data_IF_732713551647
#
_entry.id   IF_732713551647
#
_cell.length_a   1.000
_cell.length_b   1.000
_cell.length_c   1.000
_cell.angle_alpha   90.00
_cell.angle_beta   90.00
_cell.angle_gamma   90.00
#
_symmetry.space_group_name_H-M   'P 1'
#
loop_
_entity.id
_entity.type
_entity.pdbx_description
1 polymer ?
#
# COMPACT_ATOMS: atom_id res chain seq x y z
N UNK A 1 -33.16 -6.07 4.42
CA UNK A 1 -31.67 -6.34 5.11
C UNK A 1 -31.08 -5.45 3.82
N UNK A 2 -30.02 -4.69 4.13
CA UNK A 2 -29.26 -3.73 3.00
C UNK A 2 -28.61 -5.22 2.28
N UNK A 3 -28.33 -4.59 1.22
CA UNK A 3 -27.29 -5.54 0.69
C UNK A 3 -25.95 -5.59 0.75
N UNK A 4 -25.45 -6.95 1.26
CA UNK A 4 -23.93 -7.08 1.78
C UNK A 4 -23.00 -6.29 0.68
N UNK A 5 -22.24 -6.02 0.90
CA UNK A 5 -21.00 -5.25 0.24
C UNK A 5 -20.36 -5.94 -0.30
N UNK A 6 -19.84 -5.46 -1.80
CA UNK A 6 -18.95 -5.68 -3.09
C UNK A 6 -17.45 -5.46 -3.07
N UNK A 7 -16.66 -6.86 -2.84
CA UNK A 7 -15.20 -6.53 -3.04
C UNK A 7 -14.68 -5.83 -4.21
N UNK A 8 -13.97 -5.29 -4.73
CA UNK A 8 -13.29 -5.08 -6.38
C UNK A 8 -11.75 -4.61 -5.89
N UNK A 9 -11.03 -5.56 -6.77
CA UNK A 9 -9.54 -5.52 -6.61
C UNK A 9 -9.24 -5.29 -7.97
N UNK A 10 -8.29 -4.24 -8.14
CA UNK A 10 -7.22 -3.96 -9.23
C UNK A 10 -5.71 -4.44 -9.70
N UNK A 11 -6.46 -5.25 -10.33
CA UNK A 11 -4.41 -6.36 -10.71
C UNK A 11 -3.43 -5.66 -11.85
N UNK A 12 -2.97 -5.57 -11.86
CA UNK A 12 -2.38 -4.72 -13.44
C UNK A 12 -1.00 -4.48 -13.73
N UNK A 13 -0.05 -4.34 -14.30
CA UNK A 13 0.86 -3.05 -14.54
C UNK A 13 2.17 -3.95 -14.34
N UNK A 14 2.19 -5.04 -14.32
CA UNK A 14 3.69 -5.51 -13.83
C UNK A 14 3.50 -6.30 -14.78
N UNK A 15 4.87 -6.21 -15.99
CA UNK A 15 5.87 -7.35 -16.79
C UNK A 15 6.71 -6.49 -17.15
N UNK A 16 7.66 -7.38 -17.31
CA UNK A 16 9.25 -7.07 -17.51
C UNK A 16 10.25 -7.48 -17.52
N UNK A 17 11.38 -7.13 -16.26
CA UNK A 17 12.22 -7.99 -15.42
C UNK A 17 12.04 -8.75 -15.24
N UNK A 18 12.79 -9.81 -14.35
CA UNK A 18 12.58 -10.89 -13.50
C UNK A 18 12.21 -10.49 -11.94
N UNK A 19 12.41 -9.02 -11.70
CA UNK A 19 12.78 -8.65 -10.41
C UNK A 19 10.55 -8.40 -10.45
N UNK A 20 10.58 -7.35 -11.32
CA UNK A 20 8.61 -7.15 -12.03
C UNK A 20 7.86 -7.99 -11.93
N UNK A 21 8.80 -9.34 -12.23
CA UNK A 21 7.82 -10.47 -12.72
C UNK A 21 7.46 -11.14 -11.36
N UNK A 22 8.58 -11.29 -10.72
CA UNK A 22 8.46 -11.11 -8.97
C UNK A 22 7.38 -10.61 -7.86
N UNK A 23 7.73 -9.41 -7.87
CA UNK A 23 6.60 -8.22 -7.42
C UNK A 23 4.69 -8.89 -8.22
N UNK A 24 4.92 -8.95 -9.55
CA UNK A 24 3.53 -9.41 -9.98
C UNK A 24 3.25 -10.51 -9.62
N UNK A 25 3.83 -11.24 -9.33
CA UNK A 25 3.60 -12.90 -8.45
C UNK A 25 3.30 -12.58 -7.30
N UNK A 26 3.70 -11.92 -6.48
CA UNK A 26 3.43 -11.77 -5.19
C UNK A 26 2.35 -10.69 -5.15
N UNK A 27 2.04 -9.52 -5.55
CA UNK A 27 1.21 -9.05 -5.46
C UNK A 27 -0.37 -9.32 -5.91
N UNK A 28 -0.06 -10.53 -6.97
CA UNK A 28 -1.51 -11.43 -7.31
C UNK A 28 -2.01 -12.45 -6.28
N UNK A 29 -0.78 -12.60 -5.83
CA UNK A 29 -0.82 -14.03 -4.36
C UNK A 29 -1.76 -13.58 -3.19
N UNK A 30 -0.85 -11.90 -2.85
CA UNK A 30 -1.78 -11.49 -2.22
C UNK A 30 -2.96 -10.84 -1.87
N UNK A 31 -3.61 -10.34 -3.38
CA UNK A 31 -4.58 -10.30 -3.89
C UNK A 31 -5.72 -11.42 -3.62
N UNK A 32 -5.51 -12.54 -4.43
CA UNK A 32 -5.74 -13.50 -4.23
C UNK A 32 -6.52 -13.77 -2.66
N UNK A 33 -5.40 -14.02 -2.05
CA UNK A 33 -5.13 -14.53 0.13
C UNK A 33 -6.36 -13.29 0.34
N UNK A 34 -6.29 -12.31 0.01
CA UNK A 34 -6.99 -10.92 0.51
C UNK A 34 -8.42 -10.96 0.09
N UNK A 35 -8.83 -11.67 -0.99
CA UNK A 35 -10.64 -12.02 -1.67
C UNK A 35 -10.92 -13.04 -1.24
N UNK A 36 -10.02 -13.61 -0.75
CA UNK A 36 -10.36 -14.99 -0.47
C UNK A 36 -10.49 -14.92 0.99
N UNK A 37 -9.87 -14.09 2.15
CA UNK A 37 -9.84 -13.64 3.26
C UNK A 37 -10.99 -13.13 3.78
N UNK A 38 -11.34 -11.79 2.81
CA UNK A 38 -12.56 -11.37 2.74
C UNK A 38 -13.91 -12.09 2.78
N UNK A 39 -13.63 -13.10 2.00
CA UNK A 39 -15.28 -13.74 1.12
C UNK A 39 -15.26 -14.77 2.69
N UNK A 40 -14.14 -15.48 2.95
CA UNK A 40 -14.87 -16.36 3.88
C UNK A 40 -15.26 -16.11 5.24
N UNK A 41 -15.38 -14.54 5.43
CA UNK A 41 -16.17 -13.94 6.60
C UNK A 41 -17.52 -13.98 6.12
N UNK A 42 -17.98 -14.16 5.46
CA UNK A 42 -19.54 -13.86 4.64
C UNK A 42 -19.99 -13.07 5.35
N UNK A 43 -19.47 -11.52 5.06
CA UNK A 43 -19.87 -10.28 5.35
C UNK A 43 -19.92 -9.62 3.69
N UNK A 44 -19.53 -10.28 2.95
CA UNK A 44 -19.01 -9.78 1.33
C UNK A 44 -19.98 -10.88 0.51
N UNK A 45 -20.85 -10.27 -0.39
CA UNK A 45 -21.46 -11.06 -1.44
C UNK A 45 -20.97 -11.58 -2.38
N UNK A 46 -19.74 -10.50 -2.98
CA UNK A 46 -19.34 -11.00 -4.05
C UNK A 46 -17.82 -10.24 -4.09
N UNK A 47 -16.41 -10.87 -5.04
CA UNK A 47 -15.55 -9.95 -4.97
C UNK A 47 -15.69 -9.92 -7.08
N UNK A 48 -15.00 -8.82 -7.61
CA UNK A 48 -14.77 -8.43 -8.26
C UNK A 48 -13.36 -8.32 -8.68
N UNK A 49 -12.97 -9.17 -9.61
CA UNK A 49 -11.09 -8.66 -9.95
C UNK A 49 -10.68 -8.31 -11.39
N UNK A 50 -10.53 -7.36 -11.26
CA UNK A 50 -10.28 -6.27 -12.49
C UNK A 50 -8.72 -6.60 -12.82
N UNK A 51 -8.74 -6.94 -13.72
CA UNK A 51 -7.12 -7.27 -14.58
C UNK A 51 -7.34 -6.68 -16.28
N UNK A 52 -5.56 -6.45 -15.95
CA UNK A 52 -5.29 -6.26 -17.92
C UNK A 52 -5.36 -7.62 -18.59
N UNK A 53 -5.45 -8.88 -17.90
CA UNK A 53 -5.11 -10.10 -18.42
C UNK A 53 -5.93 -11.41 -17.40
N UNK A 54 -5.69 -12.54 -18.05
CA UNK A 54 -6.20 -13.60 -17.43
C UNK A 54 -4.71 -14.07 -16.89
N UNK A 55 -3.55 -14.10 -17.10
CA UNK A 55 -2.89 -14.56 -16.98
C UNK A 55 -2.08 -14.74 -15.45
N UNK A 56 -2.10 -16.11 -14.79
CA UNK A 56 -1.56 -16.59 -13.76
C UNK A 56 -3.24 -15.90 -13.19
N UNK A 57 -4.30 -16.49 -12.82
CA UNK A 57 -5.82 -16.24 -12.41
C UNK A 57 -6.39 -17.48 -12.98
N UNK A 58 -6.12 -18.79 -12.95
CA UNK A 58 -6.35 -19.85 -13.40
C UNK A 58 -7.43 -20.78 -12.32
N UNK A 59 -6.87 -20.38 -10.66
CA UNK A 59 -7.87 -20.64 -9.91
C UNK A 59 -8.12 -19.69 -8.92
N UNK A 60 -9.29 -19.26 -8.89
CA UNK A 60 -10.26 -18.35 -8.33
C UNK A 60 -10.78 -18.72 -7.10
N UNK A 61 -10.50 -18.03 -5.69
CA UNK A 61 -10.97 -18.35 -4.80
C UNK A 61 -13.10 -18.16 -5.32
N UNK A 62 -13.63 -18.89 -4.37
CA UNK A 62 -15.09 -18.80 -5.07
C UNK A 62 -15.60 -17.48 -4.79
N UNK A 63 -16.68 -17.15 -5.53
CA UNK A 63 -17.44 -15.72 -5.79
C UNK A 63 -16.70 -14.29 -6.20
N UNK A 64 -15.40 -14.49 -6.58
CA UNK A 64 -14.68 -14.07 -7.61
C UNK A 64 -14.69 -14.30 -9.11
N UNK A 65 -15.33 -13.21 -9.56
CA UNK A 65 -15.26 -12.69 -11.13
C UNK A 65 -14.52 -12.02 -11.67
N UNK A 66 -13.54 -12.29 -12.73
CA UNK A 66 -12.51 -11.73 -13.18
C UNK A 66 -13.44 -10.76 -14.27
N UNK A 67 -13.15 -9.55 -14.57
CA UNK A 67 -13.31 -8.20 -15.18
C UNK A 67 -12.14 -7.71 -15.87
N UNK A 68 -11.95 -8.52 -17.21
CA UNK A 68 -10.85 -8.27 -17.86
C UNK A 68 -11.09 -6.72 -19.03
N UNK A 69 -9.50 -5.78 -19.01
CA UNK A 69 -9.99 -4.80 -19.80
C UNK A 69 -8.33 -4.43 -20.38
N UNK A 70 -8.64 -4.73 -21.66
CA UNK A 70 -7.20 -4.02 -22.52
C UNK A 70 -7.07 -3.01 -23.07
N UNK A 71 -8.45 -1.82 -22.66
CA UNK A 71 -8.37 -0.70 -23.08
C UNK A 71 -7.34 0.25 -22.33
N UNK A 72 -7.26 1.52 -22.95
CA UNK A 72 -6.29 2.37 -22.06
C UNK A 72 -6.58 2.76 -20.96
N UNK A 73 -5.77 2.47 -19.88
CA UNK A 73 -6.47 2.89 -18.20
C UNK A 73 -6.34 4.12 -17.63
N UNK A 74 -7.57 4.14 -17.45
CA UNK A 74 -7.61 5.03 -16.36
C UNK A 74 -8.51 4.70 -15.46
N UNK A 75 -7.81 4.91 -14.05
CA UNK A 75 -8.72 3.96 -12.94
C UNK A 75 -10.22 4.60 -12.46
N UNK A 76 -10.57 6.04 -12.11
CA UNK A 76 -11.55 6.47 -12.28
C UNK A 76 -12.99 5.49 -13.22
N UNK A 77 -12.25 5.62 -14.38
CA UNK A 77 -13.18 5.27 -15.29
C UNK A 77 -13.46 4.21 -15.14
N UNK A 78 -12.73 3.03 -15.10
CA UNK A 78 -12.28 1.71 -15.18
C UNK A 78 -13.03 1.01 -13.47
N UNK A 79 -13.20 1.90 -12.74
CA UNK A 79 -13.66 1.75 -11.13
C UNK A 79 -14.85 2.11 -11.72
N UNK A 80 -15.76 3.22 -11.98
CA UNK A 80 -17.01 3.80 -11.92
C UNK A 80 -17.67 2.55 -13.08
N UNK A 81 -17.52 2.31 -14.31
CA UNK A 81 -17.82 1.48 -14.90
C UNK A 81 -18.22 0.01 -14.50
N UNK A 82 -16.97 -0.71 -13.71
CA UNK A 82 -16.83 -1.75 -12.76
C UNK A 82 -18.61 -1.32 -11.74
N UNK A 83 -18.28 -0.61 -10.77
CA UNK A 83 -19.28 -0.73 -10.65
C UNK A 83 -20.81 -0.01 -11.47
N UNK A 84 -20.55 0.95 -12.17
CA UNK A 84 -21.89 0.79 -12.83
C UNK A 84 -22.57 -0.63 -13.76
N UNK A 85 -21.92 -1.50 -14.26
CA UNK A 85 -21.91 -2.77 -14.83
C UNK A 85 -22.39 -3.75 -13.63
N UNK A 86 -21.62 -3.78 -12.75
CA UNK A 86 -22.17 -4.62 -11.55
C UNK A 86 -23.16 -4.38 -10.31
N UNK A 87 -23.85 -3.02 -10.65
CA UNK A 87 -24.99 -2.34 -9.84
C UNK A 87 -23.77 -2.13 -8.30
N UNK A 88 -23.13 -1.75 -8.51
CA UNK A 88 -22.14 -1.69 -7.23
C UNK A 88 -22.60 -0.89 -6.12
N UNK A 89 -23.35 -1.15 -5.22
CA UNK A 89 -24.14 0.28 -4.48
C UNK A 89 -23.10 0.49 -2.55
N UNK A 90 -22.24 -0.70 -2.46
CA UNK A 90 -21.58 -0.18 -1.61
C UNK A 90 -19.91 -1.28 -2.22
N UNK A 91 -19.10 -0.64 -2.82
CA UNK A 91 -17.65 -0.87 -3.18
C UNK A 91 -16.94 -1.23 -2.36
N UNK A 92 -16.19 -2.13 -1.29
CA UNK A 92 -14.98 -1.91 -1.01
C UNK A 92 -13.72 -2.25 -2.38
N UNK A 93 -12.72 -1.10 -2.57
CA UNK A 93 -12.36 -0.83 -3.43
C UNK A 93 -10.78 -1.64 -2.50
N UNK A 94 -9.73 -2.19 -3.24
CA UNK A 94 -8.75 -2.21 -2.88
C UNK A 94 -7.19 -2.65 -4.29
N UNK A 95 -6.01 -1.70 -4.30
CA UNK A 95 -5.53 -1.92 -5.40
C UNK A 95 -4.53 -3.65 -4.85
N UNK A 96 -4.33 -3.99 -6.01
CA UNK A 96 -2.97 -5.39 -6.47
C UNK A 96 -2.17 -5.53 -5.31
N UNK A 97 -2.53 -6.07 -4.30
CA UNK A 97 -0.84 -6.07 -3.35
C UNK A 97 -0.60 -5.40 -2.35
N UNK A 98 -1.77 -4.76 -2.12
CA UNK A 98 -2.06 -3.95 -0.98
C UNK A 98 -2.84 -4.41 0.37
N UNK A 99 -2.98 -4.70 1.33
CA UNK A 99 -3.23 -4.65 2.79
C UNK A 99 -3.59 -6.34 2.50
N UNK A 100 -1.79 -7.01 2.38
CA UNK A 100 -2.01 -8.52 2.26
C UNK A 100 -2.19 -8.90 4.07
N UNK A 101 -1.43 -8.29 4.83
CA UNK A 101 -1.94 -8.42 6.38
C UNK A 101 -3.13 -8.02 6.73
N UNK A 102 -4.51 -7.33 6.40
CA UNK A 102 -5.36 -7.29 6.65
C UNK A 102 -6.38 -8.22 7.31
N UNK A 103 -6.71 -8.38 8.71
CA UNK A 103 -7.35 -9.10 8.78
C UNK A 103 -8.57 -9.62 8.48
N UNK A 104 -9.35 -11.07 8.87
CA UNK A 104 -10.38 -11.21 8.42
C UNK A 104 -11.62 -10.26 9.36
N UNK A 105 -11.44 -10.09 10.81
CA UNK A 105 -12.27 -9.45 11.42
C UNK A 105 -12.29 -7.73 10.91
N UNK A 106 -11.05 -7.29 10.70
CA UNK A 106 -10.67 -5.68 9.95
C UNK A 106 -12.03 -5.58 8.52
N UNK A 107 -12.14 -6.88 8.25
CA UNK A 107 -12.22 -6.78 6.74
C UNK A 107 -13.94 -6.84 7.13
N UNK A 108 -14.38 -8.08 8.56
CA UNK A 108 -16.10 -7.44 8.74
C UNK A 108 -16.20 -6.47 9.67
N UNK A 109 -15.91 -5.24 10.20
CA UNK A 109 -15.57 -4.09 10.67
C UNK A 109 -16.02 -3.40 9.37
N UNK A 110 -15.23 -3.23 8.34
CA UNK A 110 -15.71 -2.36 7.24
C UNK A 110 -16.69 -2.69 7.02
N UNK A 111 -16.61 -4.40 6.58
CA UNK A 111 -18.60 -4.05 5.55
C UNK A 111 -19.57 -3.84 7.12
N UNK A 112 -19.62 -4.02 8.00
CA UNK A 112 -20.17 -3.49 9.09
C UNK A 112 -20.89 -2.21 9.05
N UNK A 113 -19.61 -1.48 8.72
CA UNK A 113 -19.84 0.18 8.83
C UNK A 113 -20.74 0.43 7.70
N UNK A 114 -19.93 -0.16 6.33
CA UNK A 114 -21.23 0.58 5.31
C UNK A 114 -22.04 -0.53 5.75
N UNK A 115 -22.88 -1.12 6.18
CA UNK A 115 -23.78 -1.75 6.62
C UNK A 115 -25.02 -0.73 7.61
N UNK A 116 -23.99 0.34 7.87
CA UNK A 116 -24.61 1.17 8.74
C UNK A 116 -25.65 2.49 8.11
N UNK A 117 -25.09 2.33 6.83
CA UNK A 117 -26.21 3.56 6.02
C UNK A 117 -24.98 3.72 4.84
N UNK A 118 -25.37 5.18 4.31
CA UNK A 118 -24.88 5.90 3.07
C UNK A 118 -24.05 6.81 3.81
N UNK A 119 -23.55 7.93 2.74
CA UNK A 119 -22.94 9.15 3.03
C UNK A 119 -21.48 8.92 3.75
N UNK A 120 -20.76 7.96 3.27
CA UNK A 120 -19.18 7.70 4.04
C UNK A 120 -18.53 7.12 3.09
N UNK A 121 -17.10 7.37 3.73
CA UNK A 121 -15.89 6.86 2.72
C UNK A 121 -14.99 6.43 3.73
N UNK A 122 -15.00 5.01 3.83
CA UNK A 122 -13.88 4.17 4.72
C UNK A 122 -12.55 4.43 4.09
N UNK A 123 -11.35 4.43 4.54
CA UNK A 123 -10.29 4.36 3.78
C UNK A 123 -9.12 4.16 4.91
N UNK A 124 -7.62 3.52 3.76
CA UNK A 124 -6.37 3.40 4.95
C UNK A 124 -5.69 4.40 4.88
N UNK A 125 -5.57 5.43 4.18
CA UNK A 125 -5.37 6.98 3.97
C UNK A 125 -5.86 7.96 3.26
N UNK A 126 -6.61 8.89 3.66
CA UNK A 126 -6.99 9.90 3.34
C UNK A 126 -6.89 10.61 2.13
N UNK A 127 -5.07 10.64 1.99
CA UNK A 127 -4.43 11.45 1.20
C UNK A 127 -3.83 10.59 0.22
N UNK A 128 -4.33 9.01 0.12
CA UNK A 128 -3.29 8.46 -0.58
C UNK A 128 -3.69 6.79 -0.13
N UNK A 129 -4.66 6.64 -0.65
CA UNK A 129 -5.42 5.50 -0.49
C UNK A 129 -5.03 4.00 -1.73
N UNK A 130 -4.95 2.99 -0.93
CA UNK A 130 -5.05 1.58 -1.87
C UNK A 130 -6.19 0.86 -0.91
N UNK A 131 -6.76 1.34 -0.40
CA UNK A 131 -8.02 0.56 -0.11
C UNK A 131 -9.24 1.91 0.01
N UNK A 132 -10.69 1.73 -0.26
CA UNK A 132 -11.68 2.57 -0.40
C UNK A 132 -12.91 1.72 -0.37
N UNK A 133 -13.99 1.63 0.92
CA UNK A 133 -15.02 1.56 1.13
C UNK A 133 -15.77 2.53 0.95
N UNK A 134 -17.00 2.67 0.36
CA UNK A 134 -18.04 3.73 0.34
C UNK A 134 -19.38 3.29 -0.03
N UNK A 135 -20.89 4.35 0.05
CA UNK A 135 -21.95 4.09 -0.09
C UNK A 135 -22.18 5.30 0.14
N UNK A 136 -23.04 5.70 -1.36
CA UNK A 136 -23.84 5.09 -2.37
C UNK A 136 -22.66 5.09 -3.31
N UNK A 137 -22.22 3.97 -3.99
CA UNK A 137 -21.75 3.64 -5.14
C UNK A 137 -21.72 4.86 -6.20
N UNK A 138 -22.93 5.05 -6.51
CA UNK A 138 -23.20 6.69 -7.63
C UNK A 138 -22.17 7.49 -6.94
N UNK A 139 -22.07 7.51 -6.06
CA UNK A 139 -21.03 8.80 -5.14
C UNK A 139 -19.91 9.21 -6.48
N UNK A 140 -19.32 8.34 -7.05
CA UNK A 140 -18.63 8.27 -8.04
C UNK A 140 -19.00 9.47 -9.60
N UNK A 141 -20.39 9.68 -9.91
CA UNK A 141 -20.39 10.44 -10.46
C UNK A 141 -20.59 11.65 -10.48
N UNK A 142 -20.60 12.04 -8.70
CA UNK A 142 -20.51 13.38 -8.29
C UNK A 142 -19.01 13.78 -8.24
N UNK A 143 -18.09 13.35 -8.69
CA UNK A 143 -16.79 13.37 -8.37
C UNK A 143 -15.70 13.59 -9.87
N UNK A 144 -14.93 14.09 -10.18
CA UNK A 144 -13.73 14.32 -10.87
C UNK A 144 -13.14 12.67 -10.93
N UNK A 145 -13.18 12.09 -12.01
CA UNK A 145 -12.86 10.84 -11.31
C UNK A 145 -11.46 10.74 -12.03
N UNK A 146 -10.22 10.04 -11.08
CA UNK A 146 -9.32 10.32 -10.73
C UNK A 146 -7.93 9.11 -11.59
N UNK A 147 -6.75 9.81 -12.13
CA UNK A 147 -6.06 8.56 -12.62
C UNK A 147 -5.47 7.47 -12.53
N UNK A 148 -5.73 7.52 -10.75
CA UNK A 148 -5.10 7.19 -9.72
C UNK A 148 -5.92 6.70 -8.75
N UNK A 149 -5.71 5.69 -7.82
CA UNK A 149 -6.63 5.23 -6.41
C UNK A 149 -6.21 6.40 -5.36
N UNK A 150 -5.16 6.93 -5.33
CA UNK A 150 -4.64 7.98 -4.14
C UNK A 150 -5.29 9.06 -4.02
N UNK A 151 -5.78 9.82 -4.88
CA UNK A 151 -6.63 10.81 -4.25
C UNK A 151 -8.33 10.39 -4.12
N UNK A 152 -8.56 9.32 -4.36
CA UNK A 152 -10.34 8.40 -3.98
C UNK A 152 -11.22 9.06 -3.43
N UNK A 153 -10.58 8.61 -2.00
CA UNK A 153 -10.60 9.18 -0.62
C UNK A 153 -11.28 10.61 -0.65
N UNK A 154 -10.40 11.24 -0.83
CA UNK A 154 -10.57 12.63 -0.68
C UNK A 154 -11.33 13.07 -1.51
N UNK A 155 -11.30 12.71 -2.61
CA UNK A 155 -12.59 13.46 -3.73
C UNK A 155 -13.70 13.25 -3.28
N UNK A 156 -14.33 11.89 -2.86
CA UNK A 156 -15.68 11.06 -2.53
C UNK A 156 -15.80 12.08 -1.53
N UNK A 157 -14.61 12.33 -0.45
CA UNK A 157 -15.27 13.52 0.91
C UNK A 157 -15.49 14.68 -0.15
N UNK A 158 -14.85 15.51 -0.64
CA UNK A 158 -14.72 16.65 -0.75
C UNK A 158 -15.46 17.36 -1.73
N UNK A 159 -16.38 16.04 -3.04
CA UNK A 159 -16.88 16.59 -4.15
C UNK A 159 -17.90 15.84 -3.73
N UNK A 160 -17.72 14.54 -3.30
CA UNK A 160 -19.51 13.74 -3.42
C UNK A 160 -20.25 14.15 -1.64
N UNK A 161 -19.12 14.38 -0.87
CA UNK A 161 -20.24 15.32 0.66
C UNK A 161 -20.45 13.92 1.58
N UNK A 162 -19.00 12.84 1.07
CA UNK A 162 -19.05 11.90 2.09
C UNK A 162 -18.05 11.92 3.37
N UNK A 163 -18.67 11.46 4.23
CA UNK A 163 -18.25 11.75 5.56
C UNK A 163 -16.40 10.39 5.58
N UNK A 164 -15.55 11.21 5.54
CA UNK A 164 -14.31 10.52 5.70
C UNK A 164 -14.44 9.24 6.86
N UNK A 165 -14.11 7.92 7.25
CA UNK A 165 -13.64 7.22 8.60
C UNK A 165 -12.62 6.32 8.28
N UNK A 166 -11.39 7.09 8.28
CA UNK A 166 -9.85 6.55 8.50
C UNK A 166 -10.16 5.71 9.04
N UNK A 167 -9.60 4.15 8.59
CA UNK A 167 -9.20 3.26 9.50
C UNK A 167 -7.64 3.22 10.07
N UNK A 168 -7.66 2.90 11.88
CA UNK A 168 -6.54 2.89 12.65
C UNK A 168 -5.31 2.65 11.55
N UNK A 169 -4.29 3.40 11.48
CA UNK A 169 -3.06 3.34 11.24
C UNK A 169 -2.78 2.18 11.97
N UNK A 170 -2.41 1.02 11.16
CA UNK A 170 -1.66 0.03 11.57
C UNK A 170 -0.44 -0.84 10.52
N UNK A 171 -0.06 -1.60 10.65
CA UNK A 171 0.84 -2.86 9.58
C UNK A 171 0.32 -2.84 8.98
N UNK A 172 -1.20 -3.85 9.30
CA UNK A 172 -2.40 -4.24 8.14
C UNK A 172 -3.30 -3.27 7.66
N UNK A 173 -3.64 -2.06 8.17
CA UNK A 173 -3.57 -1.56 7.02
C UNK A 173 -3.23 -0.60 5.74
N UNK A 174 -1.92 0.10 6.17
CA UNK A 174 -1.23 0.65 5.79
C UNK A 174 -0.22 -0.26 4.62
N UNK A 175 0.55 -1.76 4.63
CA UNK A 175 1.32 -2.26 4.38
C UNK A 175 0.71 -2.73 2.83
N UNK A 176 1.81 -2.71 1.71
CA UNK A 176 1.39 -2.79 0.29
C UNK A 176 2.91 -3.07 0.01
N UNK A 177 3.12 -4.02 -1.45
CA UNK A 177 3.91 -4.39 -2.05
C UNK A 177 4.20 -3.82 -2.94
N UNK A 178 5.46 -2.65 -2.85
CA UNK A 178 5.74 -2.13 -3.98
C UNK A 178 7.17 -2.84 -4.34
N UNK A 179 8.09 -3.01 -3.42
CA UNK A 179 9.13 -3.59 -3.88
C UNK A 179 9.76 -4.54 -3.22
N UNK A 180 11.14 -5.00 -3.85
CA UNK A 180 11.14 -6.63 -3.18
C UNK A 180 11.84 -6.14 -1.76
N UNK A 181 11.77 -4.92 -1.13
CA UNK A 181 12.14 -4.92 0.19
C UNK A 181 10.96 -5.03 0.84
N UNK A 182 9.71 -4.62 0.53
CA UNK A 182 8.78 -5.17 1.27
C UNK A 182 8.30 -6.73 1.31
N UNK A 183 8.89 -7.36 0.83
CA UNK A 183 8.70 -8.97 0.25
C UNK A 183 9.61 -9.64 1.37
N UNK A 184 10.79 -9.09 1.86
CA UNK A 184 12.30 -9.43 3.04
C UNK A 184 11.12 -9.04 3.71
N UNK A 185 10.59 -7.92 3.98
CA UNK A 185 9.91 -7.04 5.49
C UNK A 185 8.68 -8.50 5.59
N UNK A 186 8.06 -8.95 4.54
CA UNK A 186 6.81 -9.94 4.71
C UNK A 186 7.30 -11.24 4.81
N UNK A 187 8.80 -11.93 4.62
CA UNK A 187 9.27 -12.87 5.30
C UNK A 187 9.56 -12.97 6.61
N UNK A 188 10.06 -11.24 7.31
CA UNK A 188 10.50 -11.44 8.11
C UNK A 188 9.03 -11.81 9.42
N UNK A 189 8.07 -10.77 9.03
CA UNK A 189 7.07 -10.80 10.05
C UNK A 189 6.10 -11.51 9.89
N UNK A 190 6.03 -12.62 8.86
CA UNK A 190 5.16 -13.60 8.35
C UNK A 190 3.59 -13.49 8.58
N UNK A 191 2.50 -13.68 8.47
CA UNK A 191 0.97 -13.26 8.34
C UNK A 191 0.66 -13.73 6.90
N UNK A 192 1.74 -13.35 6.00
CA UNK A 192 1.09 -13.96 4.74
C UNK A 192 0.10 -14.39 4.42
N UNK A 193 -1.00 -14.76 3.61
CA UNK A 193 -1.80 -15.44 3.25
C UNK A 193 -1.24 -16.93 2.69
N UNK A 194 -2.09 -17.69 2.02
CA UNK A 194 -1.30 -19.41 2.19
C UNK A 194 -0.43 -19.24 0.75
N UNK A 195 -0.90 -18.63 -0.29
CA UNK A 195 -0.31 -18.29 -1.54
C UNK A 195 0.76 -17.24 -1.57
N UNK A 196 0.60 -16.45 -1.23
CA UNK A 196 1.95 -15.63 -1.10
C UNK A 196 3.12 -16.12 0.08
N UNK A 197 2.47 -16.37 1.48
CA UNK A 197 3.41 -17.19 1.84
C UNK A 197 4.23 -18.50 0.88
N UNK A 198 3.90 -19.00 0.19
CA UNK A 198 4.38 -20.46 -0.38
C UNK A 198 5.42 -19.82 -1.40
N UNK A 199 5.00 -18.63 -1.94
CA UNK A 199 5.96 -17.56 -2.59
C UNK A 199 7.49 -17.47 -2.09
N UNK A 200 7.13 -16.94 -0.72
CA UNK A 200 8.32 -16.47 0.16
C UNK A 200 8.80 -17.11 0.45
N UNK A 201 8.55 -18.43 0.65
CA UNK A 201 9.14 -19.92 1.67
C UNK A 201 9.89 -20.74 0.35
N UNK A 202 9.69 -20.53 -1.15
CA UNK A 202 10.04 -20.70 -2.41
C UNK A 202 11.59 -19.87 -2.74
N UNK A 203 11.14 -18.33 -2.63
CA UNK A 203 12.17 -17.93 -3.03
C UNK A 203 13.31 -17.26 -2.05
N UNK A 204 13.06 -17.69 -0.87
CA UNK A 204 14.01 -18.10 0.29
C UNK A 204 15.32 -16.91 0.14
N UNK A 205 13.99 -15.19 0.28
CA UNK A 205 15.15 -13.85 0.53
C UNK A 205 15.90 -14.22 1.37
N UNK A 206 17.51 -13.51 1.06
CA UNK A 206 18.29 -13.19 2.05
C UNK A 206 17.31 -12.07 2.75
N UNK A 207 17.14 -12.70 4.35
CA UNK A 207 17.04 -11.20 5.04
C UNK A 207 17.89 -11.58 6.21
N UNK A 208 19.26 -11.91 6.41
CA UNK A 208 20.18 -11.75 6.65
C UNK A 208 21.03 -10.28 7.84
N UNK A 209 20.68 -9.16 6.63
CA UNK A 209 20.79 -7.85 6.97
C UNK A 209 19.80 -6.95 7.78
N UNK A 210 18.22 -7.59 7.33
CA UNK A 210 17.31 -6.79 8.09
C UNK A 210 17.33 -7.65 9.57
N UNK A 211 17.31 -9.08 9.86
CA UNK A 211 17.56 -9.79 11.48
C UNK A 211 18.81 -8.86 12.01
N UNK A 212 20.06 -8.54 11.70
CA UNK A 212 20.69 -7.90 12.07
C UNK A 212 20.49 -6.47 12.94
N UNK A 213 20.01 -5.82 11.58
CA UNK A 213 19.21 -4.12 12.08
C UNK A 213 18.50 -4.21 13.52
N UNK A 214 17.48 -5.39 13.16
CA UNK A 214 16.00 -5.36 14.18
C UNK A 214 16.89 -5.40 15.78
N UNK A 215 17.81 -6.19 15.79
CA UNK A 215 19.01 -5.84 17.37
C UNK A 215 18.83 -4.79 17.78
N UNK A 216 19.33 -3.84 17.07
CA UNK A 216 19.89 -2.36 17.38
C UNK A 216 18.69 -1.76 18.38
N UNK A 217 17.30 -1.51 17.81
CA UNK A 217 16.43 -0.97 18.53
C UNK A 217 16.23 -1.44 19.74
N UNK A 218 16.31 -2.16 20.44
CA UNK A 218 16.10 -3.07 21.37
C UNK A 218 17.77 -2.89 22.60
N UNK A 219 18.85 -2.10 21.66
CA UNK A 219 19.76 -2.32 22.93
C UNK A 219 19.95 -0.38 22.90
N UNK A 220 20.26 0.13 24.31
CA UNK A 220 19.59 1.31 24.29
C UNK A 220 21.03 2.24 24.45
N UNK A 221 22.29 1.43 23.86
CA UNK A 221 23.32 2.21 23.71
C UNK A 221 23.19 2.52 22.26
N UNK A 222 22.64 1.54 21.53
CA UNK A 222 22.75 1.87 19.59
C UNK A 222 21.80 3.46 19.26
N UNK A 223 22.97 3.70 18.51
CA UNK A 223 22.19 4.56 17.60
C UNK A 223 21.79 4.29 16.17
N UNK A 224 20.55 4.23 16.03
CA UNK A 224 19.54 4.01 14.86
C UNK A 224 19.40 5.38 13.67
N UNK A 225 19.34 5.14 12.43
CA UNK A 225 19.17 6.69 11.61
C UNK A 225 18.25 6.57 10.66
N UNK A 226 17.24 6.75 10.65
CA UNK A 226 16.32 6.86 9.37
C UNK A 226 16.00 8.19 8.62
N UNK A 227 16.00 8.23 7.80
CA UNK A 227 16.28 9.00 6.63
C UNK A 227 15.02 8.84 5.40
N UNK A 228 14.72 9.79 5.11
CA UNK A 228 13.61 10.51 3.44
C UNK A 228 12.18 10.38 3.94
N UNK A 229 11.38 9.90 3.52
CA UNK A 229 10.16 10.26 3.45
C UNK A 229 9.01 9.56 4.90
N UNK A 230 9.71 9.10 5.40
CA UNK A 230 9.20 9.71 6.97
C UNK A 230 8.48 10.40 7.65
N UNK A 231 7.21 10.00 8.33
CA UNK A 231 6.20 10.92 8.22
C UNK A 231 6.27 11.27 10.08
N UNK A 232 5.37 11.91 11.07
CA UNK A 232 5.48 11.96 12.02
C UNK A 232 5.21 11.29 13.11
N UNK A 233 4.58 10.11 12.77
CA UNK A 233 3.55 8.93 13.35
C UNK A 233 4.89 7.92 13.24
N UNK A 234 5.91 7.66 12.19
CA UNK A 234 7.01 6.82 12.29
C UNK A 234 7.95 7.13 13.39
N UNK A 235 8.16 8.91 13.53
CA UNK A 235 8.75 9.44 14.90
C UNK A 235 8.44 9.00 16.14
N UNK A 236 6.90 9.38 16.14
CA UNK A 236 6.44 9.01 17.73
C UNK A 236 6.19 7.56 18.18
N UNK A 237 6.22 6.60 16.82
CA UNK A 237 6.57 5.25 16.69
C UNK A 237 7.73 4.30 17.72
N UNK A 238 9.43 5.23 17.01
CA UNK A 238 10.07 5.11 17.36
C UNK A 238 10.35 5.38 18.61
N UNK A 239 10.04 6.63 18.72
CA UNK A 239 10.54 7.50 20.32
C UNK A 239 9.70 6.85 21.51
N UNK A 240 8.81 5.85 21.03
CA UNK A 240 7.86 5.71 22.44
C UNK A 240 8.12 4.16 21.93
N UNK A 241 8.91 3.15 20.83
CA UNK A 241 8.64 1.67 21.18
C UNK A 241 10.04 1.25 21.12
N UNK A 242 11.16 1.93 20.67
CA UNK A 242 12.64 1.42 20.66
C UNK A 242 13.60 1.78 21.88
N UNK A 243 14.67 1.17 22.44
CA UNK A 243 15.37 1.84 23.53
C UNK A 243 16.33 1.96 22.94
N UNK A 244 16.77 2.76 21.87
CA UNK A 244 18.08 3.03 21.04
C UNK A 244 17.48 4.81 20.52
N UNK A 245 18.98 4.88 20.77
CA UNK A 245 18.68 6.73 20.10
C UNK A 245 18.57 6.66 18.50
N UNK A 246 17.30 7.60 18.34
CA UNK A 246 16.94 7.49 16.95
C UNK A 246 17.19 8.82 16.78
N UNK A 247 18.35 9.22 14.93
CA UNK A 247 18.95 9.79 14.72
C UNK A 247 17.35 10.12 13.52
N UNK A 248 16.38 11.05 12.87
CA UNK A 248 15.75 11.14 12.44
C UNK A 248 15.91 12.21 11.19
N UNK A 249 15.77 11.73 9.57
CA UNK A 249 16.02 13.18 8.72
C UNK A 249 14.59 12.68 7.78
N UNK A 250 13.72 13.64 8.27
CA UNK A 250 12.43 13.44 7.16
C UNK A 250 12.57 14.50 6.22
N UNK A 251 12.67 14.47 5.31
CA UNK A 251 12.22 14.97 4.08
C UNK A 251 11.74 14.75 2.64
N UNK A 252 10.98 15.84 1.80
CA UNK A 252 10.08 15.63 0.60
C UNK A 252 9.28 14.29 0.76
N UNK A 253 8.15 14.28 2.09
CA UNK A 253 7.42 13.02 2.36
C UNK A 253 6.27 14.52 1.49
N UNK A 254 5.39 13.50 0.80
CA UNK A 254 4.33 14.19 -0.33
C UNK A 254 4.91 14.57 -1.59
N UNK A 255 6.00 14.08 -1.66
CA UNK A 255 6.84 14.89 -2.97
C UNK A 255 6.03 14.46 -4.52
N UNK A 256 5.74 13.57 -4.33
CA UNK A 256 4.91 12.86 -5.36
C UNK A 256 3.50 13.20 -5.37
N UNK A 257 2.66 13.07 -4.47
CA UNK A 257 1.21 13.97 -4.53
C UNK A 257 1.34 15.42 -4.77
N UNK A 258 2.36 16.12 -4.38
CA UNK A 258 2.25 17.62 -4.63
C UNK A 258 3.32 17.83 -5.94
N UNK A 259 3.38 16.53 -6.94
CA UNK A 259 4.44 17.48 -8.24
C UNK A 259 5.58 17.76 -8.58
N UNK A 260 6.07 17.58 -7.48
CA UNK A 260 7.31 18.13 -7.10
C UNK A 260 8.87 16.99 -7.77
N UNK A 261 8.58 15.62 -7.41
CA UNK A 261 9.38 14.83 -8.00
C UNK A 261 8.96 14.84 -9.67
N UNK A 262 7.65 15.03 -10.06
CA UNK A 262 7.94 15.19 -11.40
C UNK A 262 8.33 16.38 -11.50
N UNK A 263 7.95 17.49 -11.21
CA UNK A 263 8.55 18.70 -11.51
C UNK A 263 10.35 18.89 -11.45
N UNK A 264 11.15 18.08 -10.80
CA UNK A 264 12.72 17.85 -10.85
C UNK A 264 12.68 18.81 -9.44
N UNK A 265 11.88 19.38 -8.22
CA UNK A 265 11.82 20.04 -7.59
C UNK A 265 12.24 19.70 -6.23
N UNK A 266 12.29 18.12 -6.02
CA UNK A 266 12.79 17.30 -4.91
C UNK A 266 13.99 17.93 -4.26
N UNK A 267 14.22 18.40 -3.08
CA UNK A 267 15.60 18.95 -2.82
C UNK A 267 15.88 17.85 -1.10
N UNK A 268 17.10 17.39 -1.12
CA UNK A 268 17.12 17.07 -0.04
C UNK A 268 19.14 17.18 0.44
N UNK A 269 18.88 17.57 2.13
CA UNK A 269 20.42 17.90 2.55
C UNK A 269 21.13 16.75 2.18
N UNK A 270 20.48 15.37 2.92
CA UNK A 270 21.45 13.95 1.99
C UNK A 270 21.59 13.93 0.68
N UNK A 271 20.70 14.57 0.15
CA UNK A 271 21.47 14.25 -1.64
C UNK A 271 22.45 15.36 -1.89
N UNK A 272 22.02 16.89 -1.47
CA UNK A 272 23.19 17.42 -1.94
C UNK A 272 24.61 17.14 -1.15
N UNK A 273 24.79 16.41 -0.12
CA UNK A 273 25.76 15.88 0.48
C UNK A 273 26.40 14.88 -0.55
N UNK A 274 25.36 13.72 -0.49
CA UNK A 274 25.81 12.49 -1.74
C UNK A 274 26.46 12.85 -2.90
N UNK A 275 26.03 14.50 -3.18
CA UNK A 275 26.34 15.28 -4.60
C UNK A 275 27.69 15.90 -4.62
N UNK A 276 28.20 16.34 -2.92
CA UNK A 276 29.28 16.82 -2.85
C UNK A 276 30.68 15.77 -2.79
N UNK A 277 30.56 14.43 -2.04
CA UNK A 277 31.40 13.35 -1.91
C UNK A 277 31.46 12.32 -2.31
N UNK A 278 30.19 12.07 -2.65
CA UNK A 278 30.32 10.57 -3.27
C UNK A 278 29.59 9.91 -2.99
N UNK A 279 29.46 8.87 -3.36
CA UNK A 279 28.86 7.71 -2.44
C UNK A 279 29.12 6.79 -1.40
N UNK A 280 30.70 6.51 -1.57
CA UNK A 280 31.77 5.97 -0.85
C UNK A 280 31.96 6.68 0.13
N UNK A 281 31.94 8.18 0.03
CA UNK A 281 32.62 9.16 1.65
C UNK A 281 31.03 9.11 2.24
N UNK A 282 29.73 9.12 1.41
CA UNK A 282 28.39 9.26 2.13
C UNK A 282 28.24 8.17 2.93
N UNK A 283 28.15 7.13 2.22
CA UNK A 283 27.53 5.60 3.43
C UNK A 283 29.21 5.51 4.59
N UNK A 284 30.57 5.56 4.35
CA UNK A 284 31.38 6.20 5.48
C UNK A 284 30.57 7.42 6.75
N UNK A 285 30.44 8.06 6.07
CA UNK A 285 29.96 9.18 7.26
C UNK A 285 28.42 8.56 7.87
N UNK A 286 27.73 8.38 6.81
CA UNK A 286 26.53 7.95 7.78
C UNK A 286 27.09 6.47 8.99
N UNK A 287 28.10 6.00 8.52
CA UNK A 287 28.60 4.52 9.36
C UNK A 287 29.16 5.46 10.86
N UNK A 288 29.57 6.84 10.65
CA UNK A 288 29.86 7.32 11.90
C UNK A 288 29.13 7.79 12.44
N UNK A 289 27.77 7.76 12.20
CA UNK A 289 26.47 8.65 12.56
C UNK A 289 25.51 7.59 13.50
N UNK A 290 25.74 6.03 12.98
CA UNK A 290 24.64 5.08 13.20
C UNK A 290 25.22 3.85 13.04
N UNK A 291 25.00 3.04 14.05
CA UNK A 291 25.04 1.29 14.57
C UNK A 291 24.36 0.86 12.92
N UNK A 292 23.07 1.61 12.13
CA UNK A 292 22.57 1.55 11.40
C UNK A 292 21.22 2.18 10.61
N UNK A 293 21.07 2.38 9.25
CA UNK A 293 20.59 3.02 8.77
C UNK A 293 19.25 2.56 7.62
N UNK A 294 18.34 2.86 8.12
CA UNK A 294 17.14 2.84 7.49
C UNK A 294 16.70 4.51 5.74
N UNK A 295 17.25 3.87 5.11
CA UNK A 295 16.76 4.72 4.05
C UNK A 295 16.35 4.75 2.27
N UNK A 296 15.31 5.80 2.96
CA UNK A 296 14.28 5.70 2.00
C UNK A 296 15.28 6.49 0.26
N UNK A 297 15.94 5.92 -0.47
CA UNK A 297 16.90 5.86 -1.65
C UNK A 297 16.48 7.34 -2.63
N UNK A 298 15.13 7.00 -2.87
CA UNK A 298 13.96 7.57 -3.78
C UNK A 298 14.14 9.31 -3.92
N UNK A 299 14.39 10.05 -2.16
CA UNK A 299 14.45 10.96 -1.90
C UNK A 299 15.95 11.24 -2.65
N UNK A 300 17.12 10.48 -2.30
CA UNK A 300 18.33 11.23 -2.89
C UNK A 300 18.22 10.89 -4.60
N UNK A 301 17.72 9.83 -5.13
CA UNK A 301 17.47 10.22 -6.77
C UNK A 301 16.38 11.16 -7.35
N UNK A 302 15.16 11.14 -6.78
CA UNK A 302 14.62 12.60 -6.76
C UNK A 302 14.93 13.48 -6.81
N UNK A 303 16.67 13.82 -5.49
CA UNK A 303 17.24 15.59 -5.85
C UNK A 303 18.11 15.25 -7.16
N UNK A 304 19.22 14.04 -7.21
CA UNK A 304 19.92 14.23 -8.54
C UNK A 304 19.62 14.50 -9.67
N UNK A 305 18.08 13.83 -9.93
CA UNK A 305 17.64 14.22 -10.82
C UNK A 305 17.60 12.78 -11.70
#
# INVERSE_FOLDING_TARGET
MSEAPTLVAFLGGLSGSPLEEMLAAARRAATLDSLERALSTGAFASAILVADSRQGLAELPPGVVVDVDAEAFHFGRRLAGVIDRFGLEKPLYFSGGSVPLLAAQEFVGIAQELGRGDGLVITNNLYSADLVAFSPGEALRKIKLPDSDNPLARLLAEQADLAPRPLPRSVSSQFDIDSPSDLAILTLMGGAGPRLQSLLDDWRLDVASYRGVLGYFTAPTAQVLVAGRAGSQVWQYLERETACRVRFFAEERGMQAEGRLGGGQARSLLGFYLAEVGVERFFATLAELADAVFLDSRVLLAHLG
#
